data_IF_780364746116
#
_entry.id   IF_780364746116
#
_cell.length_a   1.000
_cell.length_b   1.000
_cell.length_c   1.000
_cell.angle_alpha   90.00
_cell.angle_beta   90.00
_cell.angle_gamma   90.00
#
_symmetry.space_group_name_H-M   'P 1'
#
loop_
_entity.id
_entity.type
_entity.pdbx_description
1 polymer ?
#
# COMPACT_ATOMS: atom_id res chain seq x y z
N UNK A 1 -10.75 27.98 -6.51
CA UNK A 1 -10.11 26.47 -6.37
C UNK A 1 -9.04 26.11 -5.47
N UNK A 2 -8.99 25.47 -4.41
CA UNK A 2 -8.25 24.70 -3.54
C UNK A 2 -6.32 24.83 -4.10
N UNK A 3 -5.96 24.99 -3.35
CA UNK A 3 -4.40 25.26 -3.03
C UNK A 3 -4.03 23.79 -3.58
N UNK A 4 -3.17 23.29 -4.90
CA UNK A 4 -2.30 22.16 -4.58
C UNK A 4 -1.65 21.47 -3.20
N UNK A 5 -1.71 20.48 -2.77
CA UNK A 5 -1.62 19.82 -1.25
C UNK A 5 -0.10 18.85 -2.09
N UNK A 6 0.87 18.78 -1.03
CA UNK A 6 2.16 18.00 -0.92
C UNK A 6 2.04 17.19 0.90
N UNK A 7 2.34 16.16 0.39
CA UNK A 7 2.18 15.46 1.91
C UNK A 7 2.97 14.22 2.13
N UNK A 8 3.58 13.98 2.93
CA UNK A 8 3.96 12.84 2.99
C UNK A 8 3.25 11.56 4.52
N UNK A 9 3.34 10.47 3.78
CA UNK A 9 2.69 9.77 4.89
C UNK A 9 3.73 8.35 5.46
N UNK A 10 4.00 8.31 6.10
CA UNK A 10 4.99 7.32 6.78
C UNK A 10 4.09 6.09 8.03
N UNK A 11 4.16 4.89 7.47
CA UNK A 11 3.46 4.10 8.73
C UNK A 11 5.58 2.52 9.16
N UNK A 12 5.44 2.59 10.36
CA UNK A 12 6.28 1.53 11.10
C UNK A 12 5.14 0.71 11.58
N UNK A 13 5.42 -0.86 11.53
CA UNK A 13 5.08 -1.89 12.09
C UNK A 13 6.07 -3.17 12.38
N UNK A 14 6.23 -3.41 13.59
CA UNK A 14 7.12 -4.03 14.51
C UNK A 14 7.06 -5.34 13.24
N UNK A 15 8.27 -6.52 13.41
CA UNK A 15 8.19 -7.31 12.75
C UNK A 15 8.78 -7.96 14.11
N UNK A 16 8.77 -9.62 13.49
CA UNK A 16 9.56 -10.77 14.66
C UNK A 16 11.32 -10.67 14.37
N UNK A 17 11.95 -10.27 15.51
CA UNK A 17 13.29 -10.36 15.61
C UNK A 17 14.18 -11.93 15.76
N UNK A 18 12.93 -12.63 15.91
CA UNK A 18 13.61 -14.07 16.51
C UNK A 18 12.91 -14.70 16.66
N UNK A 19 12.42 -15.59 15.34
CA UNK A 19 12.42 -16.72 14.87
C UNK A 19 11.92 -17.83 15.84
N UNK A 20 11.03 -18.93 16.48
CA UNK A 20 11.57 -20.02 17.02
C UNK A 20 11.30 -19.63 18.07
N UNK A 21 11.58 -18.60 19.10
CA UNK A 21 11.91 -18.57 20.30
C UNK A 21 10.64 -18.34 21.41
N UNK A 22 9.62 -18.94 20.92
CA UNK A 22 8.35 -18.50 21.92
C UNK A 22 7.69 -17.79 21.36
N UNK A 23 8.27 -16.24 21.21
CA UNK A 23 7.39 -15.12 20.97
C UNK A 23 7.61 -14.30 20.00
N UNK A 24 6.45 -14.04 19.69
CA UNK A 24 6.12 -13.41 18.08
C UNK A 24 5.77 -11.75 18.80
N UNK A 25 6.79 -11.13 17.70
CA UNK A 25 7.17 -9.66 17.55
C UNK A 25 6.35 -8.55 16.83
N UNK A 26 5.72 -9.80 15.82
CA UNK A 26 5.23 -9.04 14.77
C UNK A 26 3.95 -8.41 15.01
N UNK A 27 3.73 -7.54 14.73
CA UNK A 27 2.36 -6.68 15.20
C UNK A 27 1.42 -7.36 14.22
N UNK A 28 0.11 -7.44 14.94
CA UNK A 28 -1.03 -8.02 14.72
C UNK A 28 -2.28 -6.91 14.72
N UNK A 29 -2.60 -6.98 13.34
CA UNK A 29 -3.46 -5.70 13.06
C UNK A 29 -4.91 -6.40 12.99
N UNK A 30 -5.51 -5.77 14.21
CA UNK A 30 -7.42 -6.29 14.24
C UNK A 30 -8.01 -5.93 13.32
N UNK A 31 -8.32 -4.69 12.70
CA UNK A 31 -8.92 -3.83 12.23
C UNK A 31 -8.26 -3.45 11.05
N UNK A 32 -7.75 -4.27 9.77
CA UNK A 32 -6.97 -3.98 8.59
C UNK A 32 -7.76 -3.27 7.42
N UNK A 33 -7.48 -2.02 6.96
CA UNK A 33 -7.78 -1.10 5.64
C UNK A 33 -6.82 -1.79 4.63
N UNK A 34 -6.74 -2.86 4.01
CA UNK A 34 -5.68 -3.01 2.85
C UNK A 34 -5.68 -1.75 1.80
N UNK A 35 -6.66 -0.77 1.70
CA UNK A 35 -6.24 0.53 1.02
C UNK A 35 -5.49 1.61 1.55
N UNK A 36 -5.06 1.68 2.48
CA UNK A 36 -4.05 2.34 2.99
C UNK A 36 -2.64 1.65 2.34
N UNK A 37 -1.99 0.73 1.83
CA UNK A 37 -1.08 -0.20 1.58
C UNK A 37 -0.84 0.00 0.18
N UNK A 38 -2.27 -0.42 -0.24
CA UNK A 38 -1.93 -0.71 -2.17
C UNK A 38 -3.48 -1.20 -2.19
N UNK A 39 -4.71 -0.90 -3.40
CA UNK A 39 -5.19 -1.31 -3.88
C UNK A 39 -5.31 -2.95 -4.39
N UNK A 40 -4.00 -3.26 -4.42
CA UNK A 40 -3.51 -5.23 -5.08
C UNK A 40 -3.67 -5.41 -3.46
N UNK A 41 -3.81 -5.23 -2.26
CA UNK A 41 -3.61 -5.98 -1.11
C UNK A 41 -2.27 -6.88 -0.77
N UNK A 42 -1.27 -6.44 -1.50
CA UNK A 42 0.17 -6.60 -1.52
C UNK A 42 0.59 -6.75 -0.10
N UNK A 43 0.30 -6.10 0.76
CA UNK A 43 0.88 -5.93 2.41
C UNK A 43 -0.36 -5.28 3.05
N UNK A 44 0.20 -5.87 4.41
CA UNK A 44 -0.21 -5.42 5.47
C UNK A 44 0.14 -4.94 6.57
N UNK A 45 -0.28 -3.92 7.33
CA UNK A 45 0.55 -3.52 8.83
C UNK A 45 0.94 -4.50 9.88
N UNK A 46 1.78 -5.62 9.28
CA UNK A 46 2.76 -6.03 9.93
C UNK A 46 3.91 -6.69 9.44
N UNK A 47 5.57 -6.56 9.78
CA UNK A 47 6.74 -6.21 9.74
C UNK A 47 6.61 -5.42 8.33
N UNK A 48 5.93 -4.21 8.50
CA UNK A 48 6.21 -3.14 6.87
C UNK A 48 7.08 -1.90 7.70
N UNK A 49 7.84 -1.14 7.23
CA UNK A 49 8.29 0.44 7.05
C UNK A 49 7.78 0.56 6.07
N UNK A 50 6.94 1.85 5.33
CA UNK A 50 7.01 2.37 4.29
C UNK A 50 6.83 3.86 4.26
N UNK A 51 6.82 4.82 3.28
CA UNK A 51 6.98 5.97 2.72
C UNK A 51 6.41 6.31 2.14
N UNK A 52 5.55 7.20 2.00
CA UNK A 52 4.09 7.71 0.74
C UNK A 52 4.63 9.39 0.71
N UNK A 53 5.55 9.80 -0.21
CA UNK A 53 5.35 10.73 -0.83
C UNK A 53 3.85 10.98 -1.45
N UNK A 54 3.17 12.10 -1.23
CA UNK A 54 1.83 12.37 -2.20
C UNK A 54 1.34 13.86 -2.37
N UNK A 55 0.89 13.41 -3.69
CA UNK A 55 0.26 15.02 -4.56
C UNK A 55 -0.89 15.15 -4.38
N UNK A 56 -1.55 15.98 -4.05
CA UNK A 56 -2.84 16.76 -4.65
C UNK A 56 -3.01 17.53 -5.53
N UNK A 57 -4.04 17.92 -6.75
CA UNK A 57 -4.13 19.00 -7.55
C UNK A 57 -5.95 18.90 -7.49
N UNK A 58 -6.62 20.02 -7.47
CA UNK A 58 -7.57 20.56 -7.87
C UNK A 58 -7.73 21.32 -9.64
N UNK A 59 -7.87 20.45 -10.21
CA UNK A 59 -7.80 21.42 -11.54
C UNK A 59 -8.88 22.10 -12.10
N UNK A 60 -9.75 21.62 -11.73
CA UNK A 60 -11.43 22.71 -11.72
C UNK A 60 -12.70 22.04 -10.45
N UNK A 61 -13.66 22.79 -10.35
CA UNK A 61 -14.47 22.30 -9.65
C UNK A 61 -14.92 21.10 -9.70
N UNK A 62 -15.04 20.38 -8.33
CA UNK A 62 -15.77 18.69 -8.33
C UNK A 62 -14.75 17.72 -8.78
N UNK A 63 -13.31 18.37 -9.46
CA UNK A 63 -12.12 17.61 -9.80
C UNK A 63 -11.10 17.14 -8.57
N UNK A 64 -10.71 16.31 -8.52
CA UNK A 64 -9.46 16.14 -7.49
C UNK A 64 -8.85 14.63 -7.55
N UNK A 65 -7.17 15.31 -8.13
CA UNK A 65 -6.59 13.87 -8.67
C UNK A 65 -5.42 14.06 -7.69
N UNK A 66 -5.48 12.42 -7.02
CA UNK A 66 -4.29 12.35 -5.86
C UNK A 66 -3.14 11.64 -6.70
N UNK A 67 -2.35 11.85 -6.57
CA UNK A 67 -1.23 10.63 -6.53
C UNK A 67 -0.16 10.38 -5.55
N UNK A 68 0.46 9.39 -5.08
CA UNK A 68 1.47 8.75 -4.50
C UNK A 68 2.06 7.54 -5.07
N UNK A 69 3.65 7.70 -4.66
CA UNK A 69 4.45 6.97 -4.45
C UNK A 69 4.79 6.32 -3.10
N UNK A 70 4.78 5.34 -3.11
CA UNK A 70 5.14 4.09 -1.72
C UNK A 70 6.20 3.22 -2.00
N UNK A 71 7.15 3.48 -0.99
CA UNK A 71 8.50 2.50 -0.64
C UNK A 71 7.70 1.81 0.23
N UNK A 72 8.11 0.20 0.19
CA UNK A 72 8.11 -0.60 1.12
C UNK A 72 8.68 -1.82 1.65
N UNK A 73 9.24 -1.60 2.87
CA UNK A 73 10.50 -2.43 3.73
C UNK A 73 10.21 -3.51 4.46
N UNK A 74 10.46 -4.60 4.62
CA UNK A 74 9.94 -4.98 5.79
C UNK A 74 10.95 -4.83 7.29
N UNK A 75 10.52 -4.79 8.53
CA UNK A 75 10.71 -3.54 9.43
C UNK A 75 12.05 -4.59 9.96
N UNK A 76 11.85 -6.01 9.97
CA UNK A 76 12.84 -6.75 10.55
C UNK A 76 12.95 -7.97 9.41
N UNK A 77 14.21 -8.14 9.21
CA UNK A 77 14.67 -9.12 7.86
C UNK A 77 14.50 -10.35 8.34
N UNK A 78 14.48 -10.76 9.78
CA UNK A 78 14.45 -12.33 10.35
C UNK A 78 12.95 -12.23 10.11
N UNK A 79 11.96 -11.52 9.85
CA UNK A 79 10.37 -11.84 9.59
C UNK A 79 10.09 -11.95 8.38
N UNK A 80 8.95 -12.43 8.14
CA UNK A 80 8.18 -13.12 6.66
C UNK A 80 7.54 -11.12 6.23
N UNK A 81 6.65 -11.23 5.11
CA UNK A 81 6.49 -10.53 4.38
C UNK A 81 4.55 -11.55 4.53
N UNK A 82 3.72 -10.28 5.17
CA UNK A 82 2.19 -10.07 5.18
C UNK A 82 1.83 -10.04 4.40
N UNK A 83 -0.20 -10.29 4.07
CA UNK A 83 -0.81 -9.82 3.29
C UNK A 83 -2.18 -9.77 3.87
N UNK A 84 -2.67 -9.19 3.66
CA UNK A 84 -4.28 -8.97 4.59
C UNK A 84 -5.02 -10.15 5.04
N UNK A 85 -5.76 -10.50 6.34
CA UNK A 85 -5.27 -9.78 7.43
C UNK A 85 -4.07 -9.58 7.95
N UNK A 86 -3.54 -10.81 8.30
CA UNK A 86 -1.86 -11.20 8.27
C UNK A 86 -1.56 -12.83 8.24
N UNK A 87 -1.83 -12.89 6.70
CA UNK A 87 -1.40 -14.27 6.24
C UNK A 87 -0.39 -14.11 5.79
N UNK A 88 0.88 -15.14 6.26
CA UNK A 88 2.04 -15.14 5.96
C UNK A 88 2.20 -15.84 4.31
N UNK A 89 2.76 -14.65 3.36
CA UNK A 89 2.68 -14.60 1.95
C UNK A 89 3.83 -15.41 1.68
N UNK A 90 4.96 -14.66 2.26
CA UNK A 90 6.50 -15.12 1.68
C UNK A 90 7.42 -15.05 2.83
N UNK A 91 7.83 -16.38 3.51
CA UNK A 91 9.08 -16.73 4.43
C UNK A 91 10.48 -16.06 4.42
N UNK A 92 10.98 -15.02 5.74
CA UNK A 92 12.01 -14.75 5.03
C UNK A 92 13.43 -15.66 4.82
N UNK A 93 13.14 -16.87 5.37
CA UNK A 93 14.05 -17.74 4.45
C UNK A 93 15.88 -17.58 4.39
N UNK A 94 16.21 -16.81 5.50
CA UNK A 94 17.68 -16.23 5.87
C UNK A 94 17.69 -15.10 5.05
N UNK A 95 16.39 -14.56 4.02
CA UNK A 95 16.79 -13.27 3.02
C UNK A 95 17.23 -11.54 4.00
N UNK A 96 18.37 -11.44 4.07
CA UNK A 96 18.15 -10.11 4.45
C UNK A 96 17.84 -9.06 3.80
N UNK A 97 17.19 -9.04 2.84
CA UNK A 97 16.79 -7.93 2.00
C UNK A 97 15.91 -7.63 2.74
N UNK A 98 15.06 -6.02 2.61
CA UNK A 98 13.91 -5.73 3.07
C UNK A 98 13.58 -4.77 2.01
N UNK A 99 14.02 -5.01 1.03
CA UNK A 99 12.79 -3.55 -0.15
C UNK A 99 11.79 -5.05 -0.58
N UNK A 100 10.75 -4.37 -0.56
CA UNK A 100 9.70 -5.38 -0.83
C UNK A 100 9.15 -4.73 -2.21
N UNK A 101 9.11 -3.66 -2.08
CA UNK A 101 8.78 -3.35 -3.66
C UNK A 101 7.98 -1.69 -3.43
N UNK A 102 7.71 -1.18 -4.77
CA UNK A 102 7.09 0.27 -4.85
C UNK A 102 5.70 0.01 -5.23
N UNK A 103 5.23 0.88 -5.11
CA UNK A 103 4.10 1.23 -5.23
C UNK A 103 3.26 2.93 -6.06
N UNK A 104 2.72 2.71 -7.03
CA UNK A 104 2.84 4.15 -7.69
C UNK A 104 0.99 3.83 -7.64
N UNK A 105 0.49 5.27 -7.31
CA UNK A 105 -1.18 5.26 -6.97
C UNK A 105 -1.54 6.71 -7.39
N UNK A 106 -2.65 6.22 -8.46
CA UNK A 106 -3.40 7.26 -8.70
C UNK A 106 -4.86 7.20 -8.37
N UNK A 107 -5.44 8.47 -7.83
CA UNK A 107 -6.94 8.67 -7.63
C UNK A 107 -7.65 9.60 -8.52
N UNK A 108 -8.53 9.64 -9.06
CA UNK A 108 -9.43 10.70 -9.68
C UNK A 108 -10.59 10.45 -9.14
N UNK A 109 -11.21 11.90 -8.79
CA UNK A 109 -12.06 11.84 -8.15
C UNK A 109 -12.92 12.90 -8.66
N UNK A 110 -14.71 12.61 -9.62
CA UNK A 110 -15.23 13.43 -9.79
C UNK A 110 -16.57 13.63 -9.65
N UNK A 111 -17.14 14.90 -8.84
CA UNK A 111 -18.20 15.08 -8.28
C UNK A 111 -19.08 15.76 -9.87
N UNK A 112 -19.57 15.07 -11.06
CA UNK A 112 -20.17 15.70 -12.04
C UNK A 112 -21.43 16.65 -11.65
N UNK A 113 -22.16 16.35 -10.44
CA UNK A 113 -23.27 16.74 -9.73
C UNK A 113 -23.55 16.17 -8.94
N UNK A 114 -24.82 16.67 -7.85
CA UNK A 114 -25.25 16.26 -6.25
C UNK A 114 -25.45 14.98 -6.75
N UNK A 115 -25.83 14.26 -7.62
CA UNK A 115 -26.12 13.26 -7.61
C UNK A 115 -24.95 11.78 -8.32
N UNK A 116 -24.61 12.23 -9.05
CA UNK A 116 -23.35 11.73 -9.50
C UNK A 116 -22.16 12.23 -9.98
N UNK A 117 -21.26 10.94 -9.17
CA UNK A 117 -19.96 10.49 -8.41
C UNK A 117 -19.12 9.60 -9.87
N UNK A 118 -17.81 10.25 -10.17
CA UNK A 118 -17.01 9.24 -10.57
C UNK A 118 -15.96 9.32 -9.90
N UNK A 119 -15.30 7.99 -9.59
CA UNK A 119 -14.04 7.78 -9.30
C UNK A 119 -13.24 6.35 -9.78
N UNK A 120 -11.81 6.81 -10.28
CA UNK A 120 -11.10 6.08 -10.77
C UNK A 120 -9.70 6.17 -9.70
N UNK A 121 -9.55 4.61 -9.15
CA UNK A 121 -8.62 4.27 -8.73
C UNK A 121 -7.43 3.10 -9.46
N UNK A 122 -6.75 3.45 -9.41
CA UNK A 122 -5.59 2.31 -10.01
C UNK A 122 -4.49 2.71 -8.92
N UNK A 123 -3.62 1.30 -9.30
CA UNK A 123 -2.08 1.46 -8.55
C UNK A 123 -1.60 0.41 -9.65
N UNK A 124 0.25 0.84 -9.40
CA UNK A 124 0.84 -0.11 -9.94
C UNK A 124 1.96 -0.76 -9.18
N UNK A 125 2.21 -1.96 -9.05
CA UNK A 125 3.10 -2.44 -7.89
C UNK A 125 4.53 -3.19 -8.62
N UNK A 126 5.40 -2.39 -8.13
CA UNK A 126 7.06 -3.15 -8.33
C UNK A 126 7.77 -3.94 -7.75
N UNK A 127 7.56 -5.22 -8.04
CA UNK A 127 8.18 -5.91 -7.30
C UNK A 127 9.96 -5.63 -6.76
N UNK A 128 9.71 -5.37 -5.46
CA UNK A 128 11.39 -5.47 -5.09
C UNK A 128 12.57 -6.53 -4.81
N UNK A 129 13.71 -5.80 -4.31
CA UNK A 129 14.57 -7.12 -4.08
C UNK A 129 13.88 -8.40 -3.32
N UNK A 130 13.49 -8.23 -2.27
CA UNK A 130 12.68 -9.55 -1.41
C UNK A 130 11.86 -10.18 -2.31
N UNK A 131 10.79 -9.82 -2.88
CA UNK A 131 9.75 -10.21 -3.86
C UNK A 131 10.62 -11.26 -4.52
N UNK A 132 11.65 -10.40 -5.31
CA UNK A 132 12.28 -11.18 -6.56
C UNK A 132 13.44 -12.43 -5.84
N UNK A 133 13.80 -12.33 -4.32
CA UNK A 133 14.62 -13.08 -3.98
C UNK A 133 13.89 -14.52 -3.36
N UNK A 134 12.67 -14.34 -3.24
CA UNK A 134 11.97 -15.04 -2.12
C UNK A 134 10.90 -16.17 -2.65
N UNK A 135 10.73 -16.00 -4.49
CA UNK A 135 10.11 -16.66 -4.80
C UNK A 135 9.68 -15.75 -6.36
N UNK A 136 8.61 -16.77 -6.97
CA UNK A 136 7.57 -15.54 -8.24
C UNK A 136 7.54 -14.57 -8.12
N UNK A 137 7.98 -13.41 -9.12
CA UNK A 137 7.85 -12.23 -8.85
C UNK A 137 7.45 -11.44 -10.16
N UNK A 138 6.04 -10.75 -9.97
CA UNK A 138 5.72 -10.07 -11.03
C UNK A 138 5.43 -8.72 -10.60
N UNK A 139 5.21 -7.88 -11.74
CA UNK A 139 4.89 -6.34 -11.23
C UNK A 139 3.48 -6.69 -11.23
N UNK A 140 2.51 -5.66 -10.73
CA UNK A 140 1.06 -5.90 -10.75
C UNK A 140 0.69 -4.86 -10.94
N UNK A 141 -0.68 -4.38 -12.15
CA UNK A 141 -0.85 -3.34 -12.36
C UNK A 141 -2.96 -3.48 -11.55
N UNK A 142 -3.19 -2.65 -10.79
CA UNK A 142 -5.12 -2.45 -10.81
C UNK A 142 -5.96 -1.50 -10.89
N UNK A 143 -6.59 -1.49 -11.31
CA UNK A 143 -7.25 0.07 -12.04
C UNK A 143 -8.85 -0.53 -11.34
N UNK A 144 -9.78 0.17 -11.27
CA UNK A 144 -11.17 0.46 -10.38
C UNK A 144 -11.93 1.68 -11.18
N UNK A 145 -12.44 1.51 -11.83
CA UNK A 145 -13.24 2.49 -12.02
C UNK A 145 -14.81 2.19 -11.18
N UNK A 146 -15.57 3.71 -10.88
CA UNK A 146 -16.50 3.47 -10.08
C UNK A 146 -17.15 4.84 -10.13
N UNK A 147 -18.64 4.32 -10.52
CA UNK A 147 -19.73 5.78 -10.38
C UNK A 147 -21.03 5.19 -9.64
N UNK A 148 -20.75 6.42 -8.75
CA UNK A 148 -22.06 6.42 -7.90
C UNK A 148 -23.10 7.18 -8.70
N UNK A 149 -24.40 6.86 -7.46
CA UNK A 149 -25.48 7.48 -7.97
C UNK A 149 -26.53 7.58 -6.60
N UNK A 150 -26.81 8.51 -6.36
CA UNK A 150 -27.70 9.05 -5.16
C UNK A 150 -28.94 9.70 -5.80
N UNK A 151 -29.78 9.24 -5.29
CA UNK A 151 -31.68 9.28 -4.87
C UNK A 151 -32.13 10.69 -4.35
#
# INVERSE_FOLDING_TARGET
MPTPQLGIKADLSSGDKRTGDGRVGTFNPIFVNPAIYSLAAVNTPANITSLHPNFTVYPIEGLTIYMDYAFFYRTEANDGLYAPPRFLTREANGLRTKHVGDVFGLQISYEINRNISFDLRSSYFIAGQFIKASGDSENTFYIAPTMSFKF
#
